data_IF_195870497863
#
_entry.id   IF_195870497863
#
_cell.length_a   1.000
_cell.length_b   1.000
_cell.length_c   1.000
_cell.angle_alpha   90.00
_cell.angle_beta   90.00
_cell.angle_gamma   90.00
#
_symmetry.space_group_name_H-M   'P 1'
#
loop_
_entity.id
_entity.type
_entity.pdbx_description
1 polymer ?
#
# COMPACT_ATOMS: atom_id res chain seq x y z
N UNK A 1 -4.83 -6.73 4.22
CA UNK A 1 -4.81 -6.49 5.24
C UNK A 1 -3.31 -6.40 5.93
N UNK A 2 -2.95 -4.98 6.17
CA UNK A 2 -1.53 -5.37 7.42
C UNK A 2 -1.97 -5.74 8.99
N UNK A 3 -1.35 -6.40 9.22
CA UNK A 3 -1.37 -6.96 10.04
C UNK A 3 -0.34 -6.84 11.37
N UNK A 4 -0.13 -7.08 12.44
CA UNK A 4 0.96 -6.82 13.89
C UNK A 4 0.50 -7.57 14.88
N UNK A 5 1.38 -7.99 15.28
CA UNK A 5 1.40 -8.84 16.67
C UNK A 5 2.73 -8.29 17.36
N UNK A 6 2.47 -8.07 18.33
CA UNK A 6 3.61 -8.11 19.79
C UNK A 6 4.11 -8.67 19.94
N UNK A 7 3.83 -10.08 20.12
CA UNK A 7 4.45 -11.19 20.67
C UNK A 7 5.65 -11.57 19.19
N UNK A 8 5.74 -11.51 18.55
CA UNK A 8 6.95 -11.64 17.68
C UNK A 8 7.85 -10.47 17.60
N UNK A 9 7.90 -9.52 18.60
CA UNK A 9 9.01 -8.45 18.85
C UNK A 9 9.82 -8.77 19.55
N UNK A 10 10.80 -8.43 19.64
CA UNK A 10 11.99 -8.64 20.28
C UNK A 10 12.21 -7.59 21.54
N UNK A 11 11.24 -6.69 21.95
CA UNK A 11 11.31 -5.38 22.99
C UNK A 11 9.82 -6.23 24.27
N UNK A 12 10.61 -6.08 25.08
CA UNK A 12 9.83 -6.54 26.78
C UNK A 12 9.27 -6.01 26.79
N UNK A 13 8.85 -4.58 26.60
CA UNK A 13 7.72 -3.11 26.51
C UNK A 13 6.75 -4.04 25.63
N UNK A 14 6.78 -3.85 24.76
CA UNK A 14 6.08 -4.39 23.51
C UNK A 14 5.77 -5.74 23.87
N UNK A 15 6.27 -7.01 24.18
CA UNK A 15 5.43 -8.18 24.54
C UNK A 15 4.75 -7.63 25.66
N UNK A 16 4.98 -6.94 27.01
CA UNK A 16 4.03 -7.03 27.81
C UNK A 16 2.88 -6.45 27.41
N UNK A 17 2.80 -5.42 26.65
CA UNK A 17 1.82 -4.45 25.93
C UNK A 17 0.60 -5.74 25.11
N UNK A 18 1.27 -6.81 24.70
CA UNK A 18 0.40 -7.46 23.97
C UNK A 18 -0.91 -7.32 22.73
N UNK A 19 -0.06 -6.12 22.52
CA UNK A 19 -0.69 -5.76 21.03
C UNK A 19 -1.17 -6.56 20.19
N UNK A 20 -2.08 -6.63 19.59
CA UNK A 20 -2.81 -7.06 18.23
C UNK A 20 -3.37 -6.99 17.32
N UNK A 21 -2.92 -6.52 16.24
CA UNK A 21 -3.81 -5.84 15.54
C UNK A 21 -4.15 -6.35 13.65
N UNK A 22 -5.45 -6.02 13.18
CA UNK A 22 -5.69 -6.14 11.67
C UNK A 22 -5.92 -4.87 11.12
N UNK A 23 -5.19 -4.32 10.08
CA UNK A 23 -5.59 -3.15 9.60
C UNK A 23 -6.06 -3.41 7.97
N UNK A 24 -7.48 -3.28 7.60
CA UNK A 24 -7.78 -3.46 6.38
C UNK A 24 -7.65 -1.54 5.54
N UNK A 25 -6.90 -1.72 4.32
CA UNK A 25 -6.13 -0.61 3.73
C UNK A 25 -7.21 -0.82 2.35
N UNK A 26 -7.99 0.53 1.87
CA UNK A 26 -8.50 0.84 0.52
C UNK A 26 -7.13 2.25 0.03
N UNK A 27 -6.33 2.08 -1.10
CA UNK A 27 -5.30 3.09 -1.70
C UNK A 27 -5.65 3.80 -2.80
N UNK A 28 -6.19 4.99 -2.93
CA UNK A 28 -6.23 5.70 -4.54
C UNK A 28 -4.87 6.41 -4.55
N UNK A 29 -3.88 6.15 -5.55
CA UNK A 29 -2.93 6.83 -5.62
C UNK A 29 -2.22 7.37 -7.32
N UNK A 30 -1.96 8.28 -7.27
CA UNK A 30 -1.53 8.55 -8.61
C UNK A 30 0.26 8.34 -8.66
N UNK A 31 0.89 7.99 -9.53
CA UNK A 31 2.20 7.60 -9.10
C UNK A 31 2.79 7.91 -10.49
N UNK A 32 3.90 8.59 -10.52
CA UNK A 32 5.08 8.51 -11.82
C UNK A 32 6.34 7.66 -11.68
N UNK A 33 6.06 6.87 -13.12
CA UNK A 33 7.39 6.18 -13.11
C UNK A 33 8.75 6.38 -13.69
N UNK A 34 9.58 6.49 -13.23
CA UNK A 34 10.89 7.23 -14.05
C UNK A 34 12.47 6.31 -14.56
N UNK A 35 12.73 5.66 -15.68
CA UNK A 35 12.88 4.67 -15.98
C UNK A 35 14.56 4.95 -15.94
N UNK A 36 15.80 5.02 -15.06
CA UNK A 36 16.55 5.12 -14.73
C UNK A 36 17.93 4.87 -15.92
N UNK A 37 17.55 3.79 -16.96
CA UNK A 37 17.84 3.67 -18.05
C UNK A 37 17.31 3.34 -19.59
N UNK A 38 17.60 4.63 -20.49
CA UNK A 38 17.07 4.75 -21.55
C UNK A 38 17.10 3.35 -22.07
N UNK A 39 15.94 2.49 -22.61
CA UNK A 39 15.74 1.62 -23.56
C UNK A 39 16.21 1.99 -24.80
N UNK A 40 17.41 1.63 -24.86
CA UNK A 40 18.63 1.18 -26.19
C UNK A 40 17.38 0.86 -27.65
N UNK A 41 16.60 1.48 -27.80
CA UNK A 41 16.15 0.85 -29.12
C UNK A 41 16.60 1.17 -30.25
N UNK A 42 17.89 0.22 -30.30
CA UNK A 42 18.83 -0.02 -31.30
C UNK A 42 17.66 -0.46 -32.07
N UNK A 43 17.51 0.50 -33.11
CA UNK A 43 16.91 0.00 -34.72
C UNK A 43 17.86 -0.77 -35.23
N UNK A 44 17.89 -2.15 -34.94
CA UNK A 44 19.04 -2.66 -35.91
C UNK A 44 18.76 -2.70 -37.40
N UNK A 45 19.17 -1.95 -37.83
CA UNK A 45 19.00 -1.67 -39.31
C UNK A 45 20.44 -2.80 -39.78
N UNK A 46 19.80 -3.96 -40.89
CA UNK A 46 20.50 -4.89 -40.96
C UNK A 46 21.62 -4.58 -40.94
N UNK A 47 22.53 -5.11 -40.31
CA UNK A 47 24.11 -5.38 -39.79
C UNK A 47 24.43 -7.09 -40.18
N UNK A 48 24.01 -7.55 -41.17
CA UNK A 48 24.46 -8.88 -41.33
C UNK A 48 25.71 -9.39 -41.13
N UNK A 49 25.69 -10.43 -39.64
CA UNK A 49 26.37 -11.02 -39.62
C UNK A 49 27.41 -10.90 -38.18
N UNK A 50 27.04 -10.62 -37.35
CA UNK A 50 27.28 -10.45 -36.01
C UNK A 50 26.31 -10.98 -34.86
N UNK A 51 26.21 -12.20 -34.69
CA UNK A 51 26.07 -13.05 -33.80
C UNK A 51 26.37 -12.13 -32.18
N UNK A 52 26.37 -11.16 -32.09
CA UNK A 52 26.05 -10.27 -30.65
C UNK A 52 25.43 -11.04 -29.87
N UNK A 53 25.80 -12.16 -28.95
CA UNK A 53 25.83 -12.57 -27.51
C UNK A 53 24.78 -11.24 -26.82
N UNK A 54 23.20 -12.14 -26.62
CA UNK A 54 22.46 -10.61 -26.50
C UNK A 54 22.33 -11.02 -24.65
N UNK A 55 22.73 -9.84 -24.37
CA UNK A 55 23.75 -9.26 -23.28
C UNK A 55 22.08 -9.15 -21.97
N UNK A 56 21.77 -10.27 -21.40
CA UNK A 56 20.49 -9.91 -20.16
C UNK A 56 20.15 -9.23 -19.99
N UNK A 57 21.10 -7.94 -19.63
CA UNK A 57 21.12 -6.70 -19.11
C UNK A 57 20.13 -5.35 -20.18
N UNK A 58 20.12 -6.06 -21.47
CA UNK A 58 18.71 -5.45 -22.49
C UNK A 58 17.44 -5.79 -22.04
N UNK A 59 17.61 -7.00 -21.61
CA UNK A 59 15.76 -7.53 -21.08
C UNK A 59 15.59 -7.15 -20.01
N UNK A 60 16.47 -6.28 -19.08
CA UNK A 60 15.91 -5.41 -18.01
C UNK A 60 15.61 -4.14 -17.86
N UNK A 61 14.99 -3.60 -17.50
CA UNK A 61 15.08 -1.79 -16.92
C UNK A 61 14.47 -1.61 -15.83
N UNK A 62 15.43 -1.01 -14.77
CA UNK A 62 15.16 -0.11 -13.69
C UNK A 62 14.59 0.98 -13.46
N UNK A 63 13.62 1.07 -12.95
CA UNK A 63 12.64 2.36 -12.76
C UNK A 63 12.51 2.91 -11.25
N UNK A 64 12.36 3.88 -10.89
CA UNK A 64 11.89 4.15 -9.84
C UNK A 64 10.57 4.88 -9.73
N UNK A 65 10.01 4.74 -8.47
CA UNK A 65 8.52 5.17 -9.26
C UNK A 65 8.10 6.45 -7.50
N UNK A 66 7.70 7.79 -7.80
CA UNK A 66 7.23 8.09 -6.54
C UNK A 66 5.36 8.90 -7.03
N UNK A 67 4.86 8.83 -6.06
CA UNK A 67 3.46 10.09 -6.11
C UNK A 67 2.28 10.36 -4.81
N UNK A 68 1.63 10.52 -4.79
CA UNK A 68 0.60 11.21 -3.97
C UNK A 68 -0.80 10.36 -4.18
N UNK A 69 -1.06 9.83 -3.10
CA UNK A 69 -2.37 9.41 -2.23
C UNK A 69 -3.14 9.31 -1.25
N UNK A 70 -4.70 9.04 -1.34
CA UNK A 70 -5.63 9.56 -0.46
C UNK A 70 -5.91 7.81 0.18
N UNK A 71 -5.69 7.39 1.22
CA UNK A 71 -5.44 5.95 2.35
C UNK A 71 -6.73 6.39 2.41
N UNK A 72 -7.77 4.89 2.96
CA UNK A 72 -8.22 4.72 4.10
C UNK A 72 -7.94 3.46 4.71
N UNK A 73 -7.75 3.65 6.05
CA UNK A 73 -7.62 2.29 7.13
C UNK A 73 -8.73 2.41 8.34
N UNK A 74 -8.68 1.24 8.80
CA UNK A 74 -9.31 0.63 9.65
C UNK A 74 -9.15 -0.52 10.77
N UNK A 75 -8.08 0.34 11.62
CA UNK A 75 -7.57 -1.01 12.13
C UNK A 75 -8.70 -1.90 13.64
N UNK A 76 -8.02 -2.89 13.11
CA UNK A 76 -9.08 -3.98 14.10
C UNK A 76 -8.07 -4.92 14.91
N UNK A 77 -8.99 -5.13 16.67
CA UNK A 77 -8.07 -6.12 17.70
C UNK A 77 -9.35 -7.72 17.27
N UNK A 78 -8.42 -8.80 17.72
CA UNK A 78 -9.72 -9.94 18.13
C UNK A 78 -10.19 -9.83 19.12
N UNK A 79 -11.13 -9.47 19.60
CA UNK A 79 -11.77 -9.66 20.87
C UNK A 79 -12.67 -11.35 20.81
N UNK A 80 -13.21 -11.69 21.79
CA UNK A 80 -13.58 -13.02 22.19
C UNK A 80 -14.29 -13.91 20.87
N UNK A 81 -13.10 -13.97 20.13
CA UNK A 81 -13.04 -14.50 18.61
C UNK A 81 -13.56 -13.65 17.61
N UNK A 82 -14.01 -12.49 17.70
CA UNK A 82 -15.21 -11.65 16.59
C UNK A 82 -13.85 -10.04 16.46
N UNK A 83 -13.63 -9.70 15.21
CA UNK A 83 -12.97 -8.40 15.46
C UNK A 83 -13.57 -7.21 15.49
N UNK A 84 -13.05 -6.47 16.05
CA UNK A 84 -13.90 -5.63 17.02
C UNK A 84 -12.75 -4.15 16.29
N UNK A 85 -13.79 -2.99 15.60
CA UNK A 85 -12.46 -1.89 15.08
C UNK A 85 -12.25 -1.22 16.03
N UNK A 86 -11.41 -0.71 16.39
CA UNK A 86 -10.48 0.21 17.06
C UNK A 86 -10.96 1.60 17.61
N UNK A 87 -11.08 2.14 16.13
CA UNK A 87 -11.21 3.71 15.94
C UNK A 87 -12.36 4.31 17.13
N UNK A 88 -13.54 3.58 16.84
CA UNK A 88 -14.84 4.04 17.65
C UNK A 88 -15.05 3.69 18.92
N UNK A 89 -13.40 2.49 19.69
CA UNK A 89 -13.60 2.62 20.93
C UNK A 89 -12.71 3.65 21.84
N UNK A 90 -11.63 4.59 20.95
CA UNK A 90 -11.31 5.62 21.52
C UNK A 90 -10.13 4.92 22.77
N UNK A 91 -9.18 4.22 22.46
CA UNK A 91 -8.35 3.46 23.00
C UNK A 91 -7.32 4.04 23.54
N UNK A 92 -6.77 5.24 23.53
CA UNK A 92 -6.47 6.51 24.25
C UNK A 92 -6.98 7.38 24.31
N UNK A 93 -8.09 7.51 25.19
CA UNK A 93 -8.99 8.40 25.22
C UNK A 93 -10.00 9.27 24.57
N UNK A 94 -10.04 8.91 23.21
CA UNK A 94 -10.10 9.61 22.15
C UNK A 94 -11.47 10.51 21.82
N UNK A 95 -11.71 11.63 22.52
CA UNK A 95 -13.36 11.90 22.74
C UNK A 95 -14.06 11.86 23.75
N UNK A 96 -12.69 11.92 24.83
CA UNK A 96 -13.56 11.64 26.45
C UNK A 96 -12.98 13.01 26.94
N UNK A 97 -12.09 13.73 26.77
CA UNK A 97 -11.68 15.21 27.31
C UNK A 97 -12.14 16.33 26.34
N UNK A 98 -12.74 17.21 26.55
CA UNK A 98 -13.42 18.33 25.78
C UNK A 98 -12.23 18.85 24.85
N UNK A 99 -12.28 18.83 23.65
CA UNK A 99 -11.83 18.90 22.64
C UNK A 99 -10.92 17.83 22.12
N UNK A 100 -10.55 16.49 22.73
CA UNK A 100 -9.93 15.76 22.03
C UNK A 100 -11.26 15.11 21.08
N UNK A 101 -10.23 14.59 19.57
CA UNK A 101 -11.48 14.10 18.66
C UNK A 101 -10.90 12.50 18.46
N UNK A 102 -11.61 11.40 18.12
CA UNK A 102 -10.58 10.11 17.21
C UNK A 102 -10.05 10.68 16.59
N UNK A 103 -9.22 9.96 15.73
CA UNK A 103 -8.10 9.91 14.35
C UNK A 103 -9.14 9.89 13.40
N UNK A 104 -8.75 10.04 12.26
CA UNK A 104 -9.38 10.28 11.34
C UNK A 104 -8.99 8.75 10.44
N UNK A 105 -10.10 8.33 10.09
CA UNK A 105 -9.55 6.85 9.16
C UNK A 105 -9.21 7.23 7.56
N UNK A 106 -8.87 8.74 6.97
CA UNK A 106 -8.47 9.05 6.19
C UNK A 106 -7.28 10.12 6.08
N UNK A 107 -6.21 9.20 5.45
CA UNK A 107 -5.08 9.79 5.62
C UNK A 107 -4.74 10.24 3.98
N UNK A 108 -3.22 10.99 4.13
CA UNK A 108 -2.38 10.87 2.88
C UNK A 108 -1.79 10.18 2.66
N UNK A 109 -0.73 9.65 1.48
CA UNK A 109 0.19 8.64 0.94
C UNK A 109 1.01 9.26 0.57
N UNK A 110 2.46 9.23 0.47
CA UNK A 110 3.24 9.22 -0.45
C UNK A 110 3.88 7.85 -0.88
N UNK A 111 4.02 7.07 -1.90
CA UNK A 111 4.43 5.91 -2.37
C UNK A 111 5.57 6.40 -2.88
N UNK A 112 7.13 6.00 -2.22
CA UNK A 112 8.15 5.87 -3.22
C UNK A 112 8.84 4.41 -2.89
N UNK A 113 9.10 4.22 -4.41
CA UNK A 113 9.81 2.73 -4.35
C UNK A 113 11.11 2.88 -5.86
N UNK A 114 11.25 1.48 -6.30
CA UNK A 114 11.95 1.14 -7.27
C UNK A 114 11.44 0.21 -8.01
N UNK A 115 11.71 -0.27 -9.30
CA UNK A 115 11.20 -1.56 -9.74
C UNK A 115 11.87 -2.09 -10.78
N UNK A 116 11.91 -3.78 -10.90
CA UNK A 116 12.55 -3.91 -12.42
C UNK A 116 11.75 -4.22 -13.34
N UNK A 117 11.81 -3.95 -14.38
CA UNK A 117 10.78 -4.47 -15.36
C UNK A 117 11.43 -5.41 -16.50
N UNK A 118 11.35 -6.38 -16.68
CA UNK A 118 12.11 -7.45 -17.91
C UNK A 118 11.00 -7.83 -18.96
N UNK A 119 11.49 -7.75 -20.01
CA UNK A 119 10.92 -7.93 -21.38
C UNK A 119 10.95 -9.31 -21.74
N UNK A 120 9.71 -9.98 -21.83
CA UNK A 120 9.52 -11.60 -22.34
C UNK A 120 9.47 -11.55 -24.26
N UNK A 121 8.81 -10.53 -24.14
CA UNK A 121 8.79 -10.72 -25.36
C UNK A 121 8.76 -9.15 -26.10
N UNK A 122 8.44 -8.79 -27.56
CA UNK A 122 8.18 -7.50 -28.03
C UNK A 122 7.10 -6.89 -27.93
N UNK A 123 5.74 -7.33 -26.99
CA UNK A 123 4.62 -7.21 -26.83
C UNK A 123 4.51 -7.56 -25.22
N UNK A 124 4.97 -8.17 -24.96
CA UNK A 124 4.91 -8.64 -23.32
C UNK A 124 6.02 -8.37 -22.14
N UNK A 125 5.56 -7.99 -20.88
CA UNK A 125 6.96 -7.59 -19.97
C UNK A 125 6.23 -8.14 -18.74
N UNK A 126 7.27 -8.87 -17.85
CA UNK A 126 7.14 -8.62 -16.49
C UNK A 126 7.43 -7.16 -15.43
N UNK A 127 6.98 -6.90 -14.30
CA UNK A 127 7.00 -5.95 -13.42
C UNK A 127 7.10 -6.62 -12.16
N UNK A 128 8.82 -6.18 -11.44
CA UNK A 128 8.74 -6.60 -10.14
C UNK A 128 8.95 -4.98 -9.67
N UNK A 129 7.96 -4.68 -8.37
CA UNK A 129 8.23 -3.25 -7.91
C UNK A 129 7.61 -3.49 -6.07
N UNK A 130 9.35 -2.61 -5.37
CA UNK A 130 8.87 -2.30 -3.94
C UNK A 130 8.89 -0.88 -3.91
N UNK A 131 7.56 -0.88 -3.16
CA UNK A 131 7.40 0.90 -2.57
C UNK A 131 7.15 0.82 -1.06
N UNK A 132 7.70 1.97 -0.07
CA UNK A 132 7.13 2.27 0.71
C UNK A 132 6.50 3.25 0.78
N UNK A 133 5.12 3.33 1.59
CA UNK A 133 4.49 4.39 1.87
C UNK A 133 4.28 4.87 3.03
N UNK A 134 5.17 6.10 2.81
CA UNK A 134 5.09 7.21 3.84
C UNK A 134 3.43 7.55 4.19
N UNK A 135 3.10 7.38 5.72
CA UNK A 135 1.46 8.09 6.08
C UNK A 135 1.94 9.48 6.55
N UNK A 136 0.36 10.19 6.33
CA UNK A 136 0.05 11.22 7.51
C UNK A 136 -0.29 11.32 8.95
N UNK A 137 0.13 10.20 8.76
CA UNK A 137 -0.79 9.24 10.35
C UNK A 137 0.00 8.30 11.28
N UNK A 138 0.23 8.37 12.54
CA UNK A 138 0.88 7.14 13.33
C UNK A 138 -0.35 6.28 13.94
N UNK A 139 -1.66 5.91 13.63
CA UNK A 139 -2.55 5.74 14.28
C UNK A 139 -2.89 4.44 12.88
N UNK A 140 -2.00 3.67 12.26
CA UNK A 140 -2.33 2.29 11.47
C UNK A 140 -2.08 0.90 12.14
N UNK A 141 -1.83 0.99 13.36
CA UNK A 141 -1.85 0.16 14.74
C UNK A 141 -2.79 0.62 15.65
N UNK A 142 -3.63 1.67 15.89
CA UNK A 142 -4.14 1.97 16.88
C UNK A 142 -3.44 2.53 17.74
N UNK A 143 -2.11 2.91 17.69
CA UNK A 143 -1.36 3.34 18.73
C UNK A 143 -0.60 4.41 18.92
N UNK A 144 -0.74 5.66 19.35
CA UNK A 144 -0.04 6.98 19.08
C UNK A 144 0.94 7.00 20.13
N UNK A 145 0.16 7.26 20.97
CA UNK A 145 1.01 8.16 22.13
C UNK A 145 0.83 7.39 23.97
N UNK A 146 0.64 7.87 24.55
CA UNK A 146 0.67 7.61 26.10
C UNK A 146 -1.25 6.60 26.45
N UNK A 147 -0.62 6.04 27.51
CA UNK A 147 -1.81 5.44 27.92
C UNK A 147 -2.83 6.61 28.80
N UNK A 148 -4.08 5.99 28.82
CA UNK A 148 -5.13 7.15 29.33
C UNK A 148 -5.22 6.53 30.48
N UNK A 149 -6.13 6.89 31.04
CA UNK A 149 -7.34 6.37 32.26
C UNK A 149 -8.23 5.10 32.00
N UNK A 150 -8.04 3.87 32.33
CA UNK A 150 -8.56 2.81 31.35
C UNK A 150 -10.29 2.81 32.21
N UNK A 151 -10.05 3.19 33.45
CA UNK A 151 -11.49 3.39 33.68
C UNK A 151 -12.40 4.58 33.98
N UNK A 152 -11.92 5.69 33.10
CA UNK A 152 -12.18 6.37 32.38
C UNK A 152 -12.89 5.95 30.79
N UNK A 153 -12.02 5.58 30.25
CA UNK A 153 -12.33 4.63 28.90
C UNK A 153 -13.44 3.44 29.24
N UNK A 154 -13.81 2.70 29.98
CA UNK A 154 -14.60 1.92 30.50
C UNK A 154 -15.88 2.38 30.61
N UNK A 155 -15.54 3.99 31.68
CA UNK A 155 -17.16 4.78 32.07
C UNK A 155 -17.50 4.88 30.38
N UNK A 156 -16.71 5.67 29.88
CA UNK A 156 -17.22 6.13 28.70
C UNK A 156 -17.72 5.27 27.14
N UNK A 157 -16.96 4.46 27.22
CA UNK A 157 -17.20 3.72 26.26
C UNK A 157 -17.19 1.89 26.32
N UNK A 158 -17.43 1.56 27.54
CA UNK A 158 -17.64 0.14 27.79
C UNK A 158 -16.48 -0.77 28.23
N UNK A 159 -16.22 -1.49 28.77
CA UNK A 159 -15.59 -2.65 28.85
C UNK A 159 -15.15 -3.27 27.34
N UNK A 160 -15.10 -3.46 26.50
CA UNK A 160 -14.38 -3.90 25.10
C UNK A 160 -13.59 -2.77 25.24
N UNK A 161 -14.43 -1.48 25.42
CA UNK A 161 -12.78 -0.47 25.12
C UNK A 161 -11.83 -0.72 25.63
N UNK A 162 -11.99 -0.60 27.04
CA UNK A 162 -10.93 -0.71 28.41
C UNK A 162 -10.42 -1.68 28.22
N UNK A 163 -10.92 -3.09 27.80
CA UNK A 163 -10.12 -4.34 27.75
C UNK A 163 -9.13 -4.41 26.40
N UNK A 164 -9.73 -3.67 25.26
CA UNK A 164 -8.75 -3.29 24.12
C UNK A 164 -8.09 -2.26 23.71
N UNK A 165 -7.86 -1.73 25.02
CA UNK A 165 -7.09 -0.27 25.14
C UNK A 165 -5.92 -0.62 25.97
N UNK A 166 -5.89 -1.41 26.89
CA UNK A 166 -4.96 -2.17 27.24
C UNK A 166 -4.91 -3.65 27.88
N UNK A 167 -4.51 -4.01 26.99
CA UNK A 167 -4.23 -5.80 27.25
C UNK A 167 -3.00 -6.08 27.77
N UNK A 168 -2.32 -5.39 28.44
CA UNK A 168 -0.61 -5.94 28.75
C UNK A 168 -1.24 -6.57 30.13
N UNK A 169 -0.04 -7.43 30.66
CA UNK A 169 -0.19 -8.28 32.09
C UNK A 169 -0.66 -7.01 33.10
N UNK A 170 -1.41 -7.59 34.15
CA UNK A 170 -2.34 -6.48 35.18
C UNK A 170 -0.73 -5.74 35.91
N UNK A 171 0.38 -6.98 36.18
CA UNK A 171 1.51 -6.56 36.69
C UNK A 171 2.42 -5.52 36.38
N UNK A 172 2.20 -4.99 35.00
CA UNK A 172 2.85 -4.14 34.38
C UNK A 172 2.80 -2.87 34.70
N UNK A 173 3.48 -2.33 34.93
CA UNK A 173 3.62 -0.99 35.64
C UNK A 173 3.93 0.19 34.62
N UNK A 174 4.71 -0.25 33.75
CA UNK A 174 4.22 0.66 32.27
C UNK A 174 3.21 0.36 31.10
N UNK A 175 1.91 0.23 31.82
CA UNK A 175 0.88 0.17 31.12
C UNK A 175 0.18 1.14 31.86
N UNK A 176 0.55 2.20 32.82
CA UNK A 176 -0.34 2.70 33.77
C UNK A 176 -0.95 3.99 33.05
N UNK A 177 -1.63 4.83 33.62
CA UNK A 177 -1.87 6.58 32.82
C UNK A 177 -0.50 6.76 32.69
N UNK A 178 -0.43 7.68 31.90
CA UNK A 178 0.63 8.32 31.18
C UNK A 178 2.03 7.63 30.69
N UNK A 179 1.90 6.15 30.91
CA UNK A 179 3.00 5.60 30.31
C UNK A 179 3.29 6.06 28.99
N UNK A 180 4.29 5.22 28.10
CA UNK A 180 4.51 5.53 27.19
C UNK A 180 3.70 4.30 26.07
N UNK A 181 2.71 4.40 25.54
CA UNK A 181 2.50 3.34 24.73
C UNK A 181 2.62 3.53 23.18
N UNK A 182 2.82 4.43 22.73
CA UNK A 182 3.02 5.21 21.17
C UNK A 182 4.09 5.76 21.28
N UNK A 183 4.75 6.08 19.70
CA UNK A 183 5.40 7.15 19.46
C UNK A 183 5.04 8.12 19.18
N UNK A 184 4.18 9.29 19.63
CA UNK A 184 3.17 10.47 18.28
C UNK A 184 4.14 11.01 17.89
N UNK A 185 5.66 11.42 17.69
CA UNK A 185 6.29 11.80 16.88
C UNK A 185 6.82 11.04 15.55
N UNK A 186 6.65 9.51 15.30
CA UNK A 186 7.22 9.20 14.28
C UNK A 186 5.66 8.71 13.69
N UNK A 187 5.59 8.89 12.10
CA UNK A 187 4.32 8.60 11.49
C UNK A 187 4.97 7.21 10.79
N UNK A 188 3.30 6.30 10.48
CA UNK A 188 3.84 5.08 10.18
C UNK A 188 3.76 5.12 8.47
N UNK A 189 4.20 3.97 8.19
CA UNK A 189 4.35 3.31 7.06
C UNK A 189 4.44 2.01 6.39
N UNK A 190 4.37 1.48 5.79
CA UNK A 190 4.01 -0.03 5.34
C UNK A 190 4.87 -0.07 3.63
N UNK A 191 5.58 -1.16 3.63
CA UNK A 191 6.09 -1.81 2.44
C UNK A 191 5.26 -2.34 1.47
N UNK A 192 5.29 -2.31 -0.04
CA UNK A 192 4.18 -2.84 -0.59
C UNK A 192 5.01 -3.88 -1.92
N UNK A 193 4.86 -4.90 -2.12
CA UNK A 193 6.03 -5.66 -3.56
C UNK A 193 4.80 -6.11 -4.06
N UNK A 194 5.10 -5.70 -5.71
CA UNK A 194 4.35 -6.04 -6.73
C UNK A 194 4.64 -6.85 -7.84
N UNK A 195 3.58 -7.71 -7.98
CA UNK A 195 4.09 -8.84 -9.46
C UNK A 195 3.08 -8.66 -10.64
N UNK A 196 3.79 -7.85 -11.50
CA UNK A 196 2.75 -7.71 -12.70
C UNK A 196 3.44 -8.34 -13.81
N UNK A 197 2.25 -8.75 -14.72
CA UNK A 197 2.16 -8.92 -16.12
C UNK A 197 1.64 -8.46 -17.10
N UNK A 198 2.23 -7.74 -18.40
CA UNK A 198 1.44 -6.50 -19.58
C UNK A 198 1.75 -7.47 -20.48
N UNK A 199 0.79 -7.38 -20.96
CA UNK A 199 0.60 -8.08 -22.67
C UNK A 199 -0.27 -6.71 -23.39
N UNK A 200 0.20 -6.58 -24.37
CA UNK A 200 -0.14 -5.53 -25.72
C UNK A 200 -0.79 -6.37 -26.09
N UNK A 201 -2.34 -6.04 -26.34
CA UNK A 201 -3.36 -6.86 -27.33
C UNK A 201 -3.30 -5.89 -28.62
N UNK A 202 -3.24 -7.01 -29.73
CA UNK A 202 -3.42 -6.12 -30.97
C UNK A 202 -4.75 -6.53 -31.77
N UNK A 203 -5.46 -6.31 -31.65
CA UNK A 203 -6.96 -5.57 -32.27
C UNK A 203 -6.83 -5.83 -33.78
N UNK A 204 -7.04 -6.87 -34.61
CA UNK A 204 -7.75 -6.73 -35.52
C UNK A 204 -8.28 -5.85 -36.08
N UNK A 205 -8.49 -4.46 -36.89
CA UNK A 205 -9.58 -3.81 -36.98
C UNK A 205 -10.04 -4.43 -38.82
N UNK A 206 -11.20 -4.68 -37.97
CA UNK A 206 -12.00 -5.99 -39.35
C UNK A 206 -12.95 -4.74 -39.85
N UNK A 207 -13.23 -3.29 -39.60
CA UNK A 207 -14.22 -2.65 -39.55
C UNK A 207 -13.31 -1.63 -41.34
N UNK A 208 -12.06 -1.37 -41.39
CA UNK A 208 -11.74 -0.17 -42.47
C UNK A 208 -11.67 -0.67 -43.58
N UNK A 209 -11.81 -2.31 -44.02
CA UNK A 209 -11.68 -2.80 -45.02
C UNK A 209 -13.10 -2.65 -45.66
N UNK A 210 -13.95 -2.98 -45.60
CA UNK A 210 -15.41 -3.62 -46.20
C UNK A 210 -15.57 -1.61 -46.96
N UNK A 211 -15.64 -0.44 -46.15
CA UNK A 211 -15.74 0.88 -47.24
C UNK A 211 -14.99 0.91 -48.79
N UNK A 212 -13.68 0.68 -48.26
CA UNK A 212 -12.62 0.70 -49.43
C UNK A 212 -12.98 0.08 -50.68
N UNK A 213 -13.62 -1.08 -50.65
CA UNK A 213 -14.08 -2.02 -51.41
C UNK A 213 -15.25 -1.33 -52.66
N UNK A 214 -15.74 -0.75 -51.74
CA UNK A 214 -17.07 -0.35 -52.35
C UNK A 214 -16.91 0.99 -53.42
N UNK A 215 -15.99 2.03 -53.07
CA UNK A 215 -15.28 2.88 -53.85
C UNK A 215 -15.15 2.41 -55.09
N UNK A 216 -14.26 1.27 -55.26
CA UNK A 216 -12.97 1.46 -56.39
C UNK A 216 -14.18 -0.04 -57.10
N UNK A 217 -15.18 -0.51 -57.11
CA UNK A 217 -16.20 -1.24 -58.07
C UNK A 217 -16.76 -0.20 -58.57
N UNK A 218 -17.15 1.18 -58.13
CA UNK A 218 -18.18 1.33 -59.07
C UNK A 218 -17.13 2.87 -60.13
N UNK A 219 -15.98 2.49 -60.57
CA UNK A 219 -15.28 3.40 -61.31
C UNK A 219 -14.94 2.02 -62.84
N UNK A 220 -15.66 1.51 -63.11
CA UNK A 220 -15.70 0.64 -64.23
C UNK A 220 -17.16 0.66 -64.81
N UNK A 221 -17.40 1.27 -65.62
CA UNK A 221 -18.29 1.14 -66.74
C UNK A 221 -18.60 2.81 -67.31
N UNK A 222 -17.96 3.29 -68.38
CA UNK A 222 -18.73 4.00 -69.26
C UNK A 222 -17.39 3.98 -70.60
N UNK A 223 -18.09 3.38 -71.87
CA UNK A 223 -17.54 3.84 -72.80
C UNK A 223 -17.15 5.14 -74.04
#
# INVERSE_FOLDING_TARGET
YLRGDDRFGENEAKLARNLSFRTGIVELSGQVKFYLFEERNIRTHHLKGLKRQGSLLKRFNLFAVSGVGVMYFNPKAKYNGSWVALQPLGTEGQGIDPGTKKYSRFTFSIPVGMGIKYNVDKMSHLTLRASYHFLFTDYLDDVSDLYYDNDAIREAYGDVAADLANRSDPDYLHSQKGSIRGNSQARDGFVVINLAYHKRLKMKRAFQRKHHKRLTRGRKLRF
#
